data_IF_788939155479
#
_entry.id   IF_788939155479
#
_cell.length_a   1.000
_cell.length_b   1.000
_cell.length_c   1.000
_cell.angle_alpha   90.00
_cell.angle_beta   90.00
_cell.angle_gamma   90.00
#
_symmetry.space_group_name_H-M   'P 1'
#
loop_
_entity.id
_entity.type
_entity.pdbx_description
1 polymer ?
#
# COMPACT_ATOMS: atom_id res chain seq x y z
N UNK A 1 -12.04 1.01 -2.34
CA UNK A 1 -11.86 1.82 -3.31
C UNK A 1 -11.34 1.65 -4.76
N UNK A 2 -12.52 1.43 -5.34
CA UNK A 2 -12.57 0.80 -6.85
C UNK A 2 -14.12 1.34 -7.68
N UNK A 3 -14.09 1.19 -8.73
CA UNK A 3 -15.33 1.35 -9.85
C UNK A 3 -16.24 0.13 -8.87
N UNK A 4 -17.60 0.20 -8.72
CA UNK A 4 -18.55 -0.12 -8.54
C UNK A 4 -18.96 -2.09 -9.58
N UNK A 5 -19.45 -2.50 -9.17
CA UNK A 5 -19.87 -3.47 -9.57
C UNK A 5 -21.22 -3.12 -10.19
N UNK A 6 -21.25 -4.03 -11.47
CA UNK A 6 -22.65 -3.54 -12.42
C UNK A 6 -23.81 -5.25 -11.53
N UNK A 7 -24.32 -5.55 -10.83
CA UNK A 7 -25.22 -6.96 -10.79
C UNK A 7 -26.22 -6.66 -10.59
N UNK A 8 -26.74 -5.52 -11.08
CA UNK A 8 -28.19 -5.49 -11.64
C UNK A 8 -28.49 -5.53 -12.76
N UNK A 9 -27.54 -5.02 -13.47
CA UNK A 9 -27.44 -4.72 -15.34
C UNK A 9 -28.03 -3.45 -15.39
N UNK A 10 -27.77 -2.64 -14.60
CA UNK A 10 -28.95 -1.07 -14.59
C UNK A 10 -27.85 -0.27 -15.32
N UNK A 11 -26.73 -0.82 -15.56
CA UNK A 11 -25.36 0.21 -16.12
C UNK A 11 -25.47 1.37 -15.95
N UNK A 12 -25.46 1.63 -14.68
CA UNK A 12 -25.21 3.24 -14.16
C UNK A 12 -24.33 2.66 -12.82
N UNK A 13 -24.42 1.49 -11.96
CA UNK A 13 -23.32 1.85 -11.02
C UNK A 13 -21.97 1.89 -11.37
N UNK A 14 -21.42 0.98 -12.22
CA UNK A 14 -20.15 0.74 -12.48
C UNK A 14 -19.37 1.96 -13.22
N UNK A 15 -20.55 2.55 -13.84
CA UNK A 15 -20.02 3.81 -14.60
C UNK A 15 -20.50 4.86 -13.66
N UNK A 16 -20.19 4.89 -12.53
CA UNK A 16 -20.26 6.12 -11.57
C UNK A 16 -18.79 6.53 -11.84
N UNK A 17 -18.73 8.36 -11.80
CA UNK A 17 -17.13 8.53 -12.44
C UNK A 17 -16.47 8.44 -10.93
N UNK A 18 -15.01 8.59 -11.22
CA UNK A 18 -13.89 8.99 -10.06
C UNK A 18 -13.33 10.21 -10.33
N UNK A 19 -13.13 11.37 -9.24
CA UNK A 19 -12.88 12.48 -9.20
C UNK A 19 -13.86 13.63 -9.66
N UNK A 20 -13.47 14.63 -9.60
CA UNK A 20 -14.13 16.03 -9.61
C UNK A 20 -15.77 16.09 -10.17
N UNK A 21 -16.73 16.34 -10.17
CA UNK A 21 -18.17 15.84 -10.35
C UNK A 21 -18.44 17.28 -10.43
N UNK A 22 -18.23 17.77 -9.73
CA UNK A 22 -18.89 19.36 -9.28
C UNK A 22 -17.70 20.58 -8.74
N UNK A 23 -17.85 21.22 -9.21
CA UNK A 23 -16.97 22.75 -8.63
C UNK A 23 -16.96 24.02 -9.21
N UNK A 24 -17.16 25.02 -7.91
CA UNK A 24 -17.87 26.06 -7.90
C UNK A 24 -16.39 26.85 -8.00
N UNK A 25 -16.04 27.91 -8.30
CA UNK A 25 -14.92 28.93 -8.20
C UNK A 25 -15.25 29.97 -8.68
N UNK A 26 -15.26 31.51 -7.68
CA UNK A 26 -15.94 32.80 -7.91
C UNK A 26 -14.93 33.86 -8.20
N UNK A 27 -13.67 33.41 -8.08
CA UNK A 27 -13.02 34.69 -8.30
C UNK A 27 -12.32 34.64 -9.90
N UNK A 28 -11.55 33.35 -10.23
CA UNK A 28 -10.55 33.71 -11.70
C UNK A 28 -10.47 32.55 -12.91
N UNK A 29 -10.84 32.55 -13.44
CA UNK A 29 -10.71 31.13 -14.72
C UNK A 29 -9.90 30.25 -14.55
N UNK A 30 -10.15 28.43 -14.14
CA UNK A 30 -9.22 27.71 -14.09
C UNK A 30 -9.14 26.84 -14.76
N UNK A 31 -7.93 26.66 -15.07
CA UNK A 31 -7.76 25.35 -15.90
C UNK A 31 -7.20 23.91 -15.09
N UNK A 32 -8.16 22.81 -15.42
CA UNK A 32 -7.83 21.39 -14.23
C UNK A 32 -6.93 21.40 -15.75
N UNK A 33 -5.96 20.06 -14.62
CA UNK A 33 -5.10 18.82 -14.81
C UNK A 33 -5.59 17.52 -14.11
N UNK A 34 -5.59 16.52 -14.86
CA UNK A 34 -5.66 15.18 -13.62
C UNK A 34 -4.47 14.14 -14.11
N UNK A 35 -3.81 13.41 -13.19
CA UNK A 35 -3.21 12.82 -13.45
C UNK A 35 -2.99 11.13 -12.66
N UNK A 36 -3.96 9.86 -13.41
CA UNK A 36 -3.61 8.59 -12.46
C UNK A 36 -2.25 8.20 -12.93
N UNK A 37 -2.31 6.82 -12.90
CA UNK A 37 -1.07 6.08 -13.10
C UNK A 37 -0.41 6.84 -14.32
N UNK A 38 0.63 5.99 -14.39
CA UNK A 38 1.87 6.65 -15.72
C UNK A 38 2.31 5.66 -16.89
N UNK A 39 2.07 4.32 -16.02
CA UNK A 39 3.21 3.26 -16.90
C UNK A 39 2.23 1.79 -16.41
N UNK A 40 1.40 1.02 -17.26
CA UNK A 40 1.27 -0.40 -16.96
C UNK A 40 2.61 -0.91 -16.62
N UNK A 41 2.86 -1.41 -15.39
CA UNK A 41 3.52 -2.66 -15.27
C UNK A 41 3.02 -4.06 -15.69
N UNK A 42 3.76 -4.49 -16.82
CA UNK A 42 2.83 -5.85 -17.63
C UNK A 42 3.74 -7.73 -16.45
N UNK A 43 4.52 -6.91 -15.28
CA UNK A 43 4.23 -8.02 -14.45
C UNK A 43 3.30 -7.84 -13.11
N UNK A 44 3.19 -6.97 -12.64
CA UNK A 44 2.15 -6.70 -11.57
C UNK A 44 0.08 -6.07 -12.13
N UNK A 45 0.30 -5.72 -13.39
CA UNK A 45 -0.58 -5.68 -14.48
C UNK A 45 -1.30 -4.08 -13.76
N UNK A 46 -2.50 -3.47 -14.87
CA UNK A 46 -2.64 -1.75 -15.08
C UNK A 46 -3.45 -1.45 -13.41
N UNK A 47 -3.50 -2.17 -12.84
CA UNK A 47 -4.41 -1.89 -11.11
C UNK A 47 -3.32 -1.58 -10.01
N UNK A 48 -2.32 -2.46 -10.40
CA UNK A 48 -1.17 -2.46 -9.05
C UNK A 48 -0.68 -1.06 -8.27
N UNK A 49 -1.37 0.21 -9.31
CA UNK A 49 -0.36 1.13 -8.84
C UNK A 49 -1.90 2.39 -8.92
N UNK A 50 -1.58 3.23 -8.23
CA UNK A 50 -2.40 4.78 -8.65
C UNK A 50 -1.19 5.93 -9.61
N UNK A 51 -2.16 7.10 -8.73
CA UNK A 51 -1.61 8.54 -9.29
C UNK A 51 -0.88 9.07 -8.38
N UNK A 52 -0.27 8.42 -7.14
CA UNK A 52 0.64 9.12 -6.56
C UNK A 52 2.13 9.44 -6.98
N UNK A 53 2.80 10.79 -6.33
CA UNK A 53 3.94 10.55 -7.20
C UNK A 53 4.85 9.35 -7.05
N UNK A 54 5.35 9.10 -5.71
CA UNK A 54 6.32 7.52 -6.02
C UNK A 54 5.51 6.67 -6.06
N UNK A 55 4.25 6.13 -6.47
CA UNK A 55 3.88 5.28 -7.62
C UNK A 55 4.09 5.26 -9.04
N UNK A 56 4.28 6.52 -9.42
CA UNK A 56 4.60 6.98 -10.80
C UNK A 56 6.20 7.13 -11.15
N UNK A 57 6.83 6.82 -9.84
CA UNK A 57 8.48 7.43 -9.89
C UNK A 57 8.80 5.85 -9.53
N UNK A 58 7.84 5.22 -9.98
CA UNK A 58 8.45 3.50 -8.94
C UNK A 58 9.23 3.19 -7.69
N UNK A 59 8.65 4.54 -6.62
CA UNK A 59 9.21 3.65 -5.64
C UNK A 59 8.63 2.70 -4.49
N UNK A 60 7.67 2.17 -4.85
CA UNK A 60 7.01 1.04 -4.53
C UNK A 60 8.07 -0.48 -4.92
N UNK A 61 8.97 -0.30 -5.76
CA UNK A 61 9.65 -1.16 -6.52
C UNK A 61 11.06 -1.50 -5.66
N UNK A 62 11.04 -3.12 -5.71
CA UNK A 62 12.91 -3.23 -5.10
C UNK A 62 13.59 -2.35 -5.50
N UNK A 63 13.88 -1.99 -6.75
CA UNK A 63 14.89 -1.90 -7.11
C UNK A 63 15.00 0.32 -7.30
N UNK A 64 13.85 0.50 -5.98
CA UNK A 64 13.78 1.88 -6.32
C UNK A 64 15.18 2.18 -5.67
N UNK A 65 15.67 3.30 -5.56
CA UNK A 65 16.97 4.32 -5.05
C UNK A 65 17.00 5.03 -3.85
N UNK A 66 16.22 4.34 -2.59
CA UNK A 66 15.23 4.58 -1.16
C UNK A 66 16.77 5.57 -0.37
N UNK A 67 17.96 4.72 -0.58
CA UNK A 67 19.32 4.96 -0.12
C UNK A 67 19.50 6.35 0.33
N UNK A 68 19.29 7.35 -0.58
CA UNK A 68 19.48 9.18 -0.60
C UNK A 68 18.15 9.40 0.26
N UNK A 69 17.35 8.65 0.61
CA UNK A 69 16.04 9.49 1.69
C UNK A 69 16.53 9.30 3.05
N UNK A 70 15.87 10.29 4.23
CA UNK A 70 16.09 10.55 5.10
C UNK A 70 15.87 9.24 6.15
N UNK A 71 16.92 9.26 6.94
CA UNK A 71 16.17 7.81 8.17
C UNK A 71 15.12 8.23 8.69
N UNK A 72 14.06 7.55 8.75
CA UNK A 72 12.95 8.67 9.18
C UNK A 72 11.68 6.48 10.09
N UNK A 73 11.54 7.39 10.56
CA UNK A 73 10.12 5.94 11.20
C UNK A 73 8.70 6.59 11.10
N UNK A 74 8.34 5.27 10.38
CA UNK A 74 6.48 5.33 10.31
C UNK A 74 5.90 5.95 11.50
N UNK A 75 6.36 5.64 12.72
CA UNK A 75 5.97 6.21 13.83
C UNK A 75 5.97 7.31 15.26
N UNK A 76 6.45 8.09 13.83
CA UNK A 76 6.62 10.26 14.51
C UNK A 76 5.46 10.54 13.77
N UNK A 77 5.06 11.73 14.68
CA UNK A 77 4.17 12.57 13.80
C UNK A 77 4.47 13.19 12.58
N UNK A 78 3.56 13.21 12.21
CA UNK A 78 3.66 13.89 10.69
C UNK A 78 2.34 14.53 10.40
N UNK A 79 2.84 15.83 9.47
CA UNK A 79 1.98 16.54 8.66
C UNK A 79 1.00 16.15 7.44
N UNK A 80 -0.56 16.60 7.66
CA UNK A 80 -1.31 16.36 6.23
C UNK A 80 -0.26 16.24 4.75
N UNK A 81 -0.52 15.31 4.04
CA UNK A 81 0.20 14.92 2.95
C UNK A 81 0.59 13.15 2.99
N UNK A 82 1.08 13.28 1.99
CA UNK A 82 1.63 11.43 1.48
C UNK A 82 3.12 11.75 1.72
N UNK A 83 3.32 10.44 2.78
CA UNK A 83 4.46 10.37 3.31
C UNK A 83 5.19 8.86 2.46
N UNK A 84 6.20 8.66 2.03
CA UNK A 84 6.75 7.42 2.00
C UNK A 84 7.57 6.95 2.44
N UNK A 85 8.05 5.65 3.13
CA UNK A 85 8.73 5.18 3.96
C UNK A 85 8.76 3.60 3.30
N UNK A 86 10.10 3.50 3.06
CA UNK A 86 11.07 2.52 2.53
C UNK A 86 11.70 1.80 3.56
N UNK A 87 11.65 0.24 4.01
CA UNK A 87 12.68 -0.49 4.64
C UNK A 87 12.99 -1.72 4.13
N UNK A 88 14.08 -2.63 4.33
CA UNK A 88 14.48 -3.77 3.70
C UNK A 88 14.71 -4.81 4.89
N UNK A 89 14.19 -5.56 4.65
CA UNK A 89 14.17 -6.90 5.85
C UNK A 89 14.56 -8.08 5.81
N UNK A 90 14.93 -9.18 6.10
CA UNK A 90 15.80 -10.37 6.01
C UNK A 90 14.85 -11.46 6.69
N UNK A 91 14.03 -12.08 5.77
CA UNK A 91 13.22 -13.51 6.54
C UNK A 91 14.39 -14.94 6.51
N UNK A 92 14.33 -15.42 7.39
CA UNK A 92 14.78 -17.05 7.61
C UNK A 92 14.00 -17.75 8.23
N UNK A 93 12.61 -18.18 7.86
CA UNK A 93 11.46 -19.04 8.42
C UNK A 93 11.88 -20.35 8.10
N UNK A 94 11.81 -21.48 9.12
CA UNK A 94 11.96 -22.47 8.93
C UNK A 94 12.07 -23.35 7.91
N UNK A 95 12.48 -24.52 6.79
CA UNK A 95 12.47 -24.52 5.25
C UNK A 95 11.47 -26.08 5.37
N UNK A 96 11.09 -26.82 7.15
CA UNK A 96 10.06 -27.49 7.34
C UNK A 96 9.01 -27.05 7.68
N UNK A 97 8.46 -25.90 7.89
CA UNK A 97 7.53 -24.91 8.24
C UNK A 97 7.03 -24.30 6.98
N UNK A 98 5.38 -24.25 6.82
CA UNK A 98 4.94 -22.61 6.26
C UNK A 98 3.95 -22.15 8.06
N UNK A 99 4.61 -20.91 7.57
CA UNK A 99 4.28 -19.43 8.40
C UNK A 99 3.64 -18.90 7.84
N UNK A 100 1.80 -18.75 7.93
CA UNK A 100 1.29 -17.92 7.60
C UNK A 100 2.02 -16.31 7.99
N UNK A 101 2.46 -15.38 7.41
CA UNK A 101 2.86 -14.10 7.72
C UNK A 101 1.97 -12.72 7.59
N UNK A 102 1.46 -12.18 8.80
CA UNK A 102 0.87 -10.87 8.05
C UNK A 102 1.61 -9.46 8.87
N UNK A 103 1.44 -8.80 7.85
CA UNK A 103 1.87 -7.21 8.65
C UNK A 103 0.54 -6.55 8.79
N UNK A 104 1.06 -6.18 10.77
CA UNK A 104 0.28 -6.23 11.65
C UNK A 104 0.48 -4.52 11.43
N UNK A 105 -0.57 -3.95 11.74
CA UNK A 105 -0.71 -2.09 12.14
C UNK A 105 -1.32 -1.89 13.87
N UNK A 106 -0.50 -1.38 14.25
CA UNK A 106 -0.99 -0.79 15.48
C UNK A 106 -2.04 0.40 15.29
N UNK A 107 -2.89 0.50 15.99
CA UNK A 107 -3.65 1.71 16.31
C UNK A 107 -2.66 3.17 16.39
N UNK A 108 -2.86 4.02 15.09
CA UNK A 108 -2.39 5.22 15.05
C UNK A 108 -3.00 6.31 16.13
N UNK A 109 -2.89 7.73 15.53
CA UNK A 109 -3.92 8.69 16.07
C UNK A 109 -3.74 9.98 14.61
N UNK A 110 -4.91 10.09 14.58
CA UNK A 110 -5.25 10.95 13.58
C UNK A 110 -6.14 9.94 12.33
N UNK A 111 -6.13 10.97 11.11
CA UNK A 111 -7.36 10.49 9.89
C UNK A 111 -6.22 10.34 8.96
N UNK A 112 -5.70 8.90 8.70
CA UNK A 112 -4.55 8.70 7.67
C UNK A 112 -5.16 7.26 7.33
N UNK A 113 -4.75 6.86 6.05
CA UNK A 113 -4.67 5.79 5.48
C UNK A 113 -3.22 5.33 4.76
N UNK A 114 -3.02 4.34 4.87
CA UNK A 114 -1.39 3.70 4.43
C UNK A 114 -1.87 2.72 2.98
N UNK A 115 -0.98 3.08 1.33
CA UNK A 115 -0.92 1.70 1.09
C UNK A 115 0.35 0.78 1.02
N UNK A 116 0.07 -0.40 0.96
CA UNK A 116 1.15 -1.33 1.47
C UNK A 116 1.66 -1.63 0.40
N UNK A 117 2.81 -1.90 0.09
CA UNK A 117 3.92 -2.36 -1.46
C UNK A 117 4.73 -3.40 -0.14
N UNK A 118 4.59 -4.79 -0.67
CA UNK A 118 5.77 -5.85 -1.12
C UNK A 118 6.57 -6.23 -1.61
N UNK A 119 7.36 -6.06 -1.94
CA UNK A 119 8.46 -6.25 -3.34
C UNK A 119 7.57 -5.79 -4.53
N UNK A 120 7.12 -4.67 -4.34
CA UNK A 120 6.64 -3.95 -5.30
C UNK A 120 4.98 -4.38 -5.48
N UNK A 121 4.59 -5.18 -4.69
CA UNK A 121 3.38 -5.48 -4.94
C UNK A 121 2.46 -4.89 -3.98
N UNK A 122 1.61 -4.22 -4.49
CA UNK A 122 0.43 -3.59 -3.70
C UNK A 122 -0.61 -5.28 -2.95
N UNK A 123 -0.57 -4.70 -1.52
CA UNK A 123 -1.11 -5.58 -0.64
C UNK A 123 -1.85 -5.12 0.26
N UNK A 124 -2.54 -4.28 -0.29
CA UNK A 124 -4.04 -3.18 0.38
C UNK A 124 -3.78 -1.94 1.14
N UNK A 125 -5.01 -1.56 1.37
CA UNK A 125 -5.00 -0.22 2.32
C UNK A 125 -5.10 -0.54 3.73
N UNK A 126 -4.33 -0.04 4.47
CA UNK A 126 -4.69 0.20 5.99
C UNK A 126 -5.43 1.55 6.64
N UNK A 127 -6.59 1.97 6.80
CA UNK A 127 -7.48 2.64 7.33
C UNK A 127 -7.20 3.21 8.74
N UNK A 128 -6.77 4.26 9.50
CA UNK A 128 -6.60 3.89 10.87
C UNK A 128 -8.12 4.13 11.39
N UNK A 129 -8.09 3.15 12.76
CA UNK A 129 -9.60 3.10 13.01
C UNK A 129 -10.42 2.29 12.36
N UNK A 130 -10.30 1.40 11.21
CA UNK A 130 -11.12 0.64 10.50
C UNK A 130 -10.79 -0.72 11.23
N UNK A 131 -11.19 -1.83 10.65
CA UNK A 131 -11.61 -2.97 11.22
C UNK A 131 -10.13 -3.86 11.11
N UNK A 132 -9.54 -3.77 9.83
CA UNK A 132 -8.40 -4.53 9.18
C UNK A 132 -7.01 -4.23 9.53
N UNK A 133 -6.49 -4.80 10.38
CA UNK A 133 -5.45 -4.67 11.24
C UNK A 133 -4.01 -5.55 10.50
N UNK A 134 -4.68 -6.21 10.08
CA UNK A 134 -3.45 -7.45 10.02
C UNK A 134 -3.95 -7.86 8.27
N UNK A 135 -2.61 -7.73 7.76
CA UNK A 135 -2.32 -7.76 6.35
C UNK A 135 -1.80 -9.16 5.83
N UNK A 136 -2.35 -10.07 5.25
CA UNK A 136 -1.89 -11.36 5.18
C UNK A 136 -0.71 -11.75 3.94
N UNK A 137 0.64 -11.84 4.33
CA UNK A 137 1.59 -11.69 3.09
C UNK A 137 1.81 -12.95 2.34
N UNK A 138 1.71 -13.52 1.13
CA UNK A 138 1.42 -14.70 0.71
C UNK A 138 3.44 -15.19 0.10
N UNK A 139 3.33 -16.47 0.63
CA UNK A 139 4.98 -16.62 -0.17
C UNK A 139 4.16 -16.91 -1.68
N UNK A 140 5.63 -15.83 -1.92
CA UNK A 140 5.77 -15.80 -3.49
C UNK A 140 6.13 -14.41 -3.59
N UNK A 141 5.05 -13.77 -3.09
CA UNK A 141 5.46 -12.13 -2.90
C UNK A 141 6.21 -11.45 -1.81
N UNK A 142 5.72 -12.34 -0.71
CA UNK A 142 6.95 -12.76 0.63
C UNK A 142 8.07 -13.79 0.20
N UNK A 143 9.19 -12.96 0.22
CA UNK A 143 10.51 -14.40 0.45
C UNK A 143 10.54 -14.51 1.60
N UNK A 144 10.17 -15.69 2.25
CA UNK A 144 10.01 -16.41 3.30
C UNK A 144 11.83 -16.49 3.55
N UNK A 145 12.51 -16.74 2.68
CA UNK A 145 13.90 -17.21 2.90
C UNK A 145 14.91 -15.98 2.79
N UNK A 146 15.03 -14.76 2.20
CA UNK A 146 15.58 -13.68 1.89
C UNK A 146 14.85 -12.20 2.05
N UNK A 147 15.56 -11.46 1.37
CA UNK A 147 15.55 -9.77 1.66
C UNK A 147 14.00 -9.37 0.72
N UNK A 148 13.22 -9.14 2.10
CA UNK A 148 12.12 -8.54 1.17
C UNK A 148 12.38 -6.58 1.65
N UNK A 149 11.60 -6.15 0.16
CA UNK A 149 11.47 -4.07 0.56
C UNK A 149 9.78 -4.26 0.83
N UNK A 150 9.91 -3.31 1.57
CA UNK A 150 8.70 -3.00 2.57
C UNK A 150 8.46 -1.65 2.29
N UNK A 151 7.48 -0.89 1.67
CA UNK A 151 7.10 0.45 1.23
C UNK A 151 5.94 0.81 1.81
N UNK A 152 5.56 2.05 2.15
CA UNK A 152 4.51 2.22 2.50
C UNK A 152 4.14 3.75 2.00
N UNK A 153 2.89 4.31 1.64
CA UNK A 153 2.79 5.36 1.16
C UNK A 153 1.49 5.83 2.54
N UNK A 154 2.25 6.81 3.60
CA UNK A 154 0.93 7.05 4.41
C UNK A 154 0.38 8.35 4.14
N UNK A 155 -0.87 8.45 3.54
CA UNK A 155 -1.86 9.80 3.58
C UNK A 155 -2.46 10.37 4.55
N UNK A 156 -1.87 11.20 5.30
CA UNK A 156 -2.73 12.04 6.09
C UNK A 156 -3.57 12.88 5.87
N UNK A 157 -4.89 12.84 6.15
CA UNK A 157 -5.49 13.96 6.30
C UNK A 157 -5.35 15.26 7.17
N UNK A 158 -5.26 14.80 8.09
CA UNK A 158 -4.75 15.73 9.53
C UNK A 158 -3.54 15.26 10.03
N UNK A 159 -3.23 16.49 11.03
CA UNK A 159 -2.11 16.11 11.73
C UNK A 159 -1.85 14.51 12.87
N UNK A 160 -0.90 13.34 12.42
CA UNK A 160 -1.41 12.62 12.54
C UNK A 160 0.32 11.47 12.64
N UNK A 161 -0.47 10.19 13.82
CA UNK A 161 0.92 9.57 14.38
C UNK A 161 0.54 8.33 14.29
N UNK A 162 1.32 7.92 13.18
CA UNK A 162 0.89 6.38 12.29
C UNK A 162 1.23 5.14 13.82
N UNK A 163 0.64 4.10 13.94
CA UNK A 163 0.91 3.08 14.83
C UNK A 163 2.21 2.33 14.32
N UNK A 164 2.65 1.66 15.43
CA UNK A 164 3.77 0.88 15.00
C UNK A 164 3.29 -0.63 13.69
N UNK A 165 4.36 -0.67 12.97
CA UNK A 165 3.95 -2.31 12.02
C UNK A 165 5.35 -3.00 12.11
N UNK A 166 4.20 -3.97 12.20
CA UNK A 166 5.29 -5.74 12.51
C UNK A 166 5.01 -6.47 11.65
N UNK A 167 5.98 -7.78 11.55
CA UNK A 167 5.56 -8.65 10.81
C UNK A 167 5.24 -9.72 11.52
N UNK A 168 4.49 -10.12 11.91
CA UNK A 168 3.68 -11.79 12.47
C UNK A 168 3.74 -13.06 11.56
N UNK A 169 4.11 -13.79 12.77
CA UNK A 169 3.59 -15.36 12.05
C UNK A 169 2.22 -15.13 12.76
N UNK A 170 1.51 -15.52 11.76
CA UNK A 170 0.09 -16.09 12.49
C UNK A 170 -0.09 -17.44 12.90
N UNK A 171 0.86 -18.30 12.61
CA UNK A 171 0.85 -19.60 12.63
C UNK A 171 1.93 -20.45 12.74
N UNK A 172 2.26 -21.88 13.07
CA UNK A 172 3.30 -22.51 12.37
C UNK A 172 2.93 -24.06 12.41
N UNK A 173 2.67 -24.20 10.94
CA UNK A 173 2.47 -25.38 10.96
C UNK A 173 3.81 -26.11 10.02
N UNK A 174 3.74 -27.39 10.70
CA UNK A 174 4.85 -28.12 9.70
C UNK A 174 4.08 -28.93 8.01
N UNK A 175 4.50 -28.08 7.57
CA UNK A 175 4.49 -28.16 5.71
C UNK A 175 5.63 -28.48 4.97
N UNK A 176 5.02 -28.98 3.82
CA UNK A 176 6.24 -29.62 3.01
C UNK A 176 5.41 -29.94 1.67
N UNK A 177 6.05 -29.00 0.53
CA UNK A 177 6.36 -29.32 -0.74
C UNK A 177 7.14 -28.23 -0.86
N UNK A 178 8.53 -28.19 -1.51
CA UNK A 178 9.14 -27.21 -1.43
C UNK A 178 8.52 -26.52 -2.72
N UNK A 179 8.05 -24.97 -2.65
CA UNK A 179 8.37 -24.27 -3.70
C UNK A 179 9.20 -24.50 -4.84
N UNK A 180 8.62 -24.64 -5.91
CA UNK A 180 10.13 -24.55 -6.95
C UNK A 180 11.02 -23.24 -7.07
#
# INVERSE_FOLDING_TARGET
MGHNDDWTADDYRQKQPRGLVNAEVTTNPVTWRIQGTRAEDPLRGPLSTGGLYGEREGWHLPSAHTNRWPSASPTTPIEPGVHWYSTKTRLSIPRDQDVPVTLHFDKGSGDYRTLIFINGWNMGEYVNGEIQQDFTLPDGILHPHSHNTITLAVIAETASRPGAVSLRAAANLRGGVPAP
#
